data_IF_665732869988
#
_entry.id   IF_665732869988
#
_cell.length_a   1.000
_cell.length_b   1.000
_cell.length_c   1.000
_cell.angle_alpha   90.00
_cell.angle_beta   90.00
_cell.angle_gamma   90.00
#
_symmetry.space_group_name_H-M   'P 1'
#
loop_
_entity.id
_entity.type
_entity.pdbx_description
1 polymer ?
#
# COMPACT_ATOMS: atom_id res chain seq x y z
N UNK A 1 -29.65 58.52 47.84
CA UNK A 1 -30.27 57.49 47.65
C UNK A 1 -30.76 56.95 46.09
N UNK A 2 -30.57 58.12 45.41
CA UNK A 2 -30.75 57.81 43.96
C UNK A 2 -30.22 57.22 42.84
N UNK A 3 -28.58 57.53 43.20
CA UNK A 3 -26.97 57.02 43.12
C UNK A 3 -26.87 55.70 42.97
N UNK A 4 -26.95 55.18 44.16
CA UNK A 4 -26.53 54.06 44.75
C UNK A 4 -27.66 52.85 43.84
N UNK A 5 -28.64 53.05 43.85
CA UNK A 5 -29.84 52.40 42.88
C UNK A 5 -29.99 51.77 41.49
N UNK A 6 -28.87 52.58 40.99
CA UNK A 6 -28.68 52.75 39.20
C UNK A 6 -27.34 51.78 38.94
N UNK A 7 -26.47 51.86 40.30
CA UNK A 7 -25.61 50.53 39.71
C UNK A 7 -25.63 49.40 39.87
N UNK A 8 -26.51 48.98 41.23
CA UNK A 8 -26.75 47.43 41.28
C UNK A 8 -27.96 47.01 40.11
N UNK A 9 -28.76 47.74 39.08
CA UNK A 9 -29.30 47.41 38.12
C UNK A 9 -28.23 46.88 36.65
N UNK A 10 -27.37 47.86 36.75
CA UNK A 10 -25.98 47.69 35.83
C UNK A 10 -25.23 46.07 36.14
N UNK A 11 -25.40 46.08 37.45
CA UNK A 11 -24.72 44.88 38.07
C UNK A 11 -25.39 43.03 37.82
N UNK A 12 -26.74 43.83 37.66
CA UNK A 12 -27.58 42.49 37.63
C UNK A 12 -27.41 42.23 35.79
N UNK A 13 -27.35 43.09 34.80
CA UNK A 13 -27.39 43.03 33.50
C UNK A 13 -26.13 42.67 33.17
N UNK A 14 -25.01 42.34 33.30
CA UNK A 14 -23.61 41.71 32.78
C UNK A 14 -23.78 40.37 33.58
N UNK A 15 -24.51 39.96 34.20
CA UNK A 15 -24.90 38.18 35.15
C UNK A 15 -25.66 37.31 33.77
N UNK A 16 -26.04 38.04 32.38
CA UNK A 16 -27.25 37.11 31.81
C UNK A 16 -26.61 37.26 30.31
N UNK A 17 -25.22 37.61 29.97
CA UNK A 17 -24.62 37.34 29.46
C UNK A 17 -24.06 35.84 29.20
N UNK A 18 -24.84 34.72 29.50
CA UNK A 18 -24.90 33.10 29.64
C UNK A 18 -24.07 33.03 28.42
N UNK A 19 -22.44 32.28 28.96
CA UNK A 19 -21.80 31.89 27.99
C UNK A 19 -23.05 30.62 27.33
N UNK A 20 -23.68 30.67 26.70
CA UNK A 20 -23.81 29.46 25.32
C UNK A 20 -22.32 28.96 24.84
N UNK A 21 -21.81 28.21 25.43
CA UNK A 21 -21.14 27.31 24.67
C UNK A 21 -21.86 26.27 24.37
N UNK A 22 -22.65 27.16 23.01
CA UNK A 22 -22.70 25.54 22.23
C UNK A 22 -21.53 24.70 21.60
N UNK A 23 -21.12 23.35 21.68
CA UNK A 23 -20.80 22.64 21.30
C UNK A 23 -20.90 22.45 19.74
N UNK A 24 -21.08 23.89 19.17
CA UNK A 24 -20.13 23.80 17.65
C UNK A 24 -19.15 23.25 17.59
N UNK A 25 -19.08 22.12 17.17
CA UNK A 25 -18.02 21.31 16.49
C UNK A 25 -17.16 22.25 15.59
N UNK A 26 -16.37 22.95 15.98
CA UNK A 26 -15.38 24.22 15.21
C UNK A 26 -14.62 23.08 14.48
N UNK A 27 -14.76 22.79 13.42
CA UNK A 27 -14.40 22.23 11.77
C UNK A 27 -13.16 23.49 12.33
N UNK A 28 -11.55 22.97 12.31
CA UNK A 28 -10.69 22.99 12.95
C UNK A 28 -10.36 24.71 11.78
N UNK A 29 -10.14 25.98 11.97
CA UNK A 29 -9.86 26.76 10.66
C UNK A 29 -9.10 26.55 10.19
N UNK A 30 -7.90 25.36 10.87
CA UNK A 30 -6.80 25.49 9.68
C UNK A 30 -7.33 24.04 8.64
N UNK A 31 -8.41 23.22 9.07
CA UNK A 31 -8.63 21.80 8.31
C UNK A 31 -9.40 23.40 7.00
N UNK A 32 -10.11 24.11 7.24
CA UNK A 32 -11.11 24.78 6.39
C UNK A 32 -10.25 25.84 5.58
N UNK A 33 -8.80 26.45 5.72
CA UNK A 33 -7.56 27.10 5.30
C UNK A 33 -6.93 25.87 4.40
N UNK A 34 -6.93 25.02 4.83
CA UNK A 34 -5.94 23.94 4.13
C UNK A 34 -4.76 23.90 4.40
N UNK A 35 -4.57 24.29 5.91
CA UNK A 35 -3.03 24.70 6.59
C UNK A 35 -2.76 23.55 7.55
N UNK A 36 -1.45 22.74 7.50
CA UNK A 36 -0.73 21.89 8.41
C UNK A 36 -1.13 20.38 7.30
N UNK A 37 0.08 19.54 7.68
CA UNK A 37 0.54 18.32 7.03
C UNK A 37 -0.62 17.20 6.57
N UNK A 38 -1.06 17.20 5.31
CA UNK A 38 -1.98 16.33 5.00
C UNK A 38 -1.98 14.67 6.16
N UNK A 39 -3.00 14.03 6.28
CA UNK A 39 -2.87 12.93 7.10
C UNK A 39 -3.86 11.82 6.34
N UNK A 40 -3.25 10.97 6.16
CA UNK A 40 -3.55 9.76 5.71
C UNK A 40 -3.91 8.77 6.99
N UNK A 41 -5.46 8.59 7.10
CA UNK A 41 -5.73 7.47 8.32
C UNK A 41 -6.02 6.07 7.84
N UNK A 42 -6.51 5.53 6.55
CA UNK A 42 -6.62 4.57 5.76
C UNK A 42 -6.99 4.41 4.22
N UNK A 43 -5.98 3.55 3.71
CA UNK A 43 -6.24 3.09 2.27
C UNK A 43 -6.79 1.90 2.20
N UNK A 44 -7.67 1.72 1.67
CA UNK A 44 -8.57 1.11 1.44
C UNK A 44 -8.61 0.60 -0.62
N UNK A 45 -8.60 -0.49 -0.76
CA UNK A 45 -7.27 -1.71 -0.19
C UNK A 45 -6.32 -1.41 0.61
N UNK A 46 -5.85 -2.03 1.57
CA UNK A 46 -4.25 -1.51 1.73
C UNK A 46 -3.43 -2.48 0.96
N UNK A 47 -3.30 -2.57 0.04
CA UNK A 47 -2.44 -3.04 -1.17
C UNK A 47 -3.21 -3.70 -2.56
N UNK A 48 -2.39 -2.61 -3.51
CA UNK A 48 -2.90 -3.47 -4.69
C UNK A 48 -1.56 -3.62 -5.96
N UNK A 49 -2.16 -3.85 -7.22
CA UNK A 49 -1.82 -4.14 -8.06
C UNK A 49 -1.42 -3.08 -9.35
N UNK A 50 -0.50 -2.56 -9.88
CA UNK A 50 -0.13 -2.36 -10.81
C UNK A 50 -0.86 -2.68 -12.61
N UNK A 51 -0.99 -2.16 -13.58
CA UNK A 51 -1.34 -2.36 -14.86
C UNK A 51 -0.91 -3.11 -14.88
N UNK A 52 -0.88 -4.82 -15.73
CA UNK A 52 -0.18 -6.06 -16.32
C UNK A 52 -1.00 -6.44 -17.40
N UNK A 53 -0.54 -6.34 -18.43
CA UNK A 53 -1.08 -6.74 -19.92
C UNK A 53 -2.41 -5.80 -20.42
N UNK A 54 -3.81 -6.59 -20.07
CA UNK A 54 -5.10 -5.69 -19.98
C UNK A 54 -5.66 -5.83 -18.35
N UNK A 55 -4.88 -6.10 -17.35
CA UNK A 55 -5.80 -5.87 -16.01
C UNK A 55 -5.64 -4.66 -15.70
N UNK A 56 -6.32 -3.68 -15.25
CA UNK A 56 -6.20 -2.34 -14.70
C UNK A 56 -5.21 -2.19 -13.46
N UNK A 57 -4.64 -0.93 -13.07
CA UNK A 57 -4.01 -0.65 -11.78
C UNK A 57 -5.28 -1.04 -10.89
N UNK A 58 -4.95 -0.99 -9.52
CA UNK A 58 -5.80 -1.29 -8.65
C UNK A 58 -6.31 0.25 -7.93
N UNK A 59 -7.67 0.15 -8.29
CA UNK A 59 -7.93 1.54 -7.60
C UNK A 59 -8.15 1.92 -5.97
N UNK A 60 -7.86 2.64 -5.24
CA UNK A 60 -7.50 2.97 -4.26
C UNK A 60 -7.80 3.99 -3.42
N UNK A 61 -8.91 4.04 -2.55
CA UNK A 61 -9.41 5.17 -1.48
C UNK A 61 -8.44 5.33 -1.00
N UNK A 62 -7.87 6.72 -0.30
CA UNK A 62 -7.39 7.17 0.78
C UNK A 62 -7.89 7.90 1.49
N UNK A 63 -8.28 7.35 3.01
CA UNK A 63 -9.20 8.51 3.53
C UNK A 63 -7.91 8.96 4.48
N UNK A 64 -8.21 10.23 5.03
CA UNK A 64 -7.82 11.45 6.14
C UNK A 64 -8.35 12.09 6.34
N UNK A 65 -7.27 13.18 6.52
CA UNK A 65 -7.84 14.73 6.77
C UNK A 65 -6.64 15.93 6.03
N UNK A 66 -6.67 16.99 5.78
CA UNK A 66 -6.08 17.62 5.62
C UNK A 66 -5.16 18.19 4.45
N UNK A 67 -6.50 17.59 3.24
CA UNK A 67 -5.75 17.19 2.09
C UNK A 67 -6.74 17.98 1.13
N UNK A 68 -6.00 18.76 0.06
CA UNK A 68 -6.89 19.67 -1.01
C UNK A 68 -7.89 19.31 -1.70
N UNK A 69 -8.95 19.67 -1.50
CA UNK A 69 -10.26 19.54 -2.33
C UNK A 69 -10.12 19.69 -3.93
N UNK A 70 -9.18 20.49 -4.34
CA UNK A 70 -8.29 20.25 -5.55
C UNK A 70 -7.67 19.22 -6.23
N UNK A 71 -7.98 18.47 -6.90
CA UNK A 71 -7.55 17.00 -7.41
C UNK A 71 -5.83 17.17 -7.97
N UNK A 72 -6.08 18.05 -8.73
CA UNK A 72 -4.51 18.93 -9.22
C UNK A 72 -3.37 18.95 -8.19
N UNK A 73 -4.26 19.67 -6.85
CA UNK A 73 -2.86 20.01 -5.85
C UNK A 73 -2.88 19.10 -4.60
N UNK A 74 -2.96 17.85 -5.37
CA UNK A 74 -3.03 16.11 -4.35
C UNK A 74 -2.12 15.76 -5.00
N UNK A 75 -0.60 15.33 -4.81
CA UNK A 75 0.16 14.46 -5.55
C UNK A 75 0.78 13.63 -4.67
N UNK A 76 0.23 11.94 -5.17
CA UNK A 76 0.50 10.51 -4.90
C UNK A 76 1.19 9.98 -5.46
N UNK A 77 2.44 9.75 -4.48
CA UNK A 77 3.59 8.87 -5.55
C UNK A 77 3.81 7.28 -4.61
N UNK A 78 4.02 6.18 -5.30
CA UNK A 78 3.89 4.90 -4.98
C UNK A 78 5.91 4.29 -5.16
N UNK A 79 6.35 4.93 -3.65
CA UNK A 79 7.77 4.27 -4.05
C UNK A 79 8.48 5.15 -4.60
N UNK A 80 7.74 6.53 -5.31
CA UNK A 80 8.15 7.40 -6.07
C UNK A 80 8.16 7.62 -7.81
N UNK A 81 6.98 6.12 -7.84
CA UNK A 81 6.15 6.53 -8.97
C UNK A 81 4.78 6.96 -8.96
N UNK A 82 4.82 8.38 -10.13
CA UNK A 82 3.74 9.28 -9.61
C UNK A 82 2.07 8.52 -10.30
N UNK A 83 1.36 8.64 -9.03
CA UNK A 83 0.20 7.77 -9.40
C UNK A 83 -0.80 8.92 -9.72
N UNK A 84 -1.82 8.95 -10.23
CA UNK A 84 -3.14 9.35 -10.88
C UNK A 84 -4.40 10.11 -9.72
N UNK A 85 -4.36 11.01 -9.56
CA UNK A 85 -5.46 11.62 -8.64
C UNK A 85 -6.55 11.67 -9.19
N UNK A 86 -7.66 10.84 -8.72
CA UNK A 86 -8.90 10.92 -9.83
C UNK A 86 -9.79 11.82 -9.01
N UNK A 87 -9.83 11.92 -7.68
CA UNK A 87 -11.09 12.81 -6.95
C UNK A 87 -10.09 12.89 -5.55
N UNK A 88 -10.52 14.26 -5.20
CA UNK A 88 -10.30 14.47 -3.80
C UNK A 88 -11.07 15.53 -3.12
N UNK A 89 -11.20 14.84 -1.58
CA UNK A 89 -11.80 16.27 -0.70
C UNK A 89 -11.00 16.74 0.20
N UNK A 90 -11.55 16.98 1.05
CA UNK A 90 -10.65 17.54 1.83
C UNK A 90 -9.73 16.16 2.90
N UNK A 91 -10.72 14.99 3.02
CA UNK A 91 -11.06 14.08 3.92
C UNK A 91 -10.62 12.34 3.21
N UNK A 92 -10.52 12.49 1.51
CA UNK A 92 -10.84 11.12 0.78
C UNK A 92 -10.09 11.84 -0.60
N UNK A 93 -9.33 11.12 -0.96
CA UNK A 93 -8.58 10.98 -1.95
C UNK A 93 -8.81 9.31 -3.21
N UNK A 94 -9.50 9.00 -3.98
CA UNK A 94 -9.16 8.19 -5.40
C UNK A 94 -7.96 8.99 -6.30
N UNK A 95 -7.14 7.33 -6.12
CA UNK A 95 -6.20 6.81 -7.17
C UNK A 95 -6.30 5.48 -7.60
N UNK A 96 -5.25 5.14 -8.55
CA UNK A 96 -5.02 4.18 -9.24
C UNK A 96 -3.50 3.84 -8.71
N UNK A 97 -3.23 2.77 -8.83
CA UNK A 97 -1.64 1.87 -8.56
C UNK A 97 -0.98 2.22 -9.92
N UNK A 98 0.04 2.74 -10.30
CA UNK A 98 0.57 3.58 -11.57
C UNK A 98 1.48 1.98 -11.98
N UNK A 99 2.08 2.12 -13.49
CA UNK A 99 2.59 1.41 -14.01
C UNK A 99 3.84 1.33 -13.42
N UNK A 100 4.98 0.67 -13.00
CA UNK A 100 6.23 0.36 -13.17
C UNK A 100 6.49 0.90 -11.06
N UNK A 101 4.87 1.09 -10.17
CA UNK A 101 5.22 0.55 -9.07
C UNK A 101 5.44 -0.13 -8.27
N UNK A 102 6.18 -0.05 -7.18
CA UNK A 102 6.68 -1.18 -6.11
C UNK A 102 6.32 -1.07 -4.97
N UNK A 103 6.45 -1.95 -3.78
CA UNK A 103 6.13 -1.69 -2.45
C UNK A 103 7.25 -0.64 -1.95
N UNK A 104 6.95 0.21 -0.91
CA UNK A 104 7.52 0.85 -0.39
C UNK A 104 6.83 1.66 0.60
N UNK A 105 7.21 3.50 0.59
CA UNK A 105 6.42 4.20 1.03
C UNK A 105 5.44 4.90 -0.16
N UNK A 106 4.40 5.19 0.08
CA UNK A 106 3.00 6.12 0.05
C UNK A 106 3.07 7.30 -0.11
N UNK A 107 3.68 8.34 -0.67
CA UNK A 107 3.62 9.60 -0.07
C UNK A 107 2.21 10.36 -1.02
N UNK A 108 1.39 11.11 0.12
CA UNK A 108 0.74 12.45 -0.19
C UNK A 108 1.12 13.71 0.06
N UNK A 109 1.09 14.39 -0.83
CA UNK A 109 1.65 15.63 -0.87
C UNK A 109 0.26 17.08 -1.60
N UNK A 110 0.28 17.85 -0.58
CA UNK A 110 -0.64 18.91 -0.99
C UNK A 110 0.25 20.32 -1.71
N UNK A 111 0.12 20.88 -2.60
CA UNK A 111 0.28 22.15 -2.97
C UNK A 111 -0.49 23.45 -3.09
N UNK A 112 0.12 24.59 -2.83
CA UNK A 112 -0.34 25.57 -2.00
C UNK A 112 -0.55 26.15 -0.97
N UNK A 113 0.32 25.59 -0.14
CA UNK A 113 0.56 25.89 1.47
C UNK A 113 2.06 25.86 2.11
N UNK A 114 3.11 26.03 0.87
CA UNK A 114 4.75 26.60 1.39
C UNK A 114 4.96 25.17 0.70
N UNK A 115 6.29 25.03 1.31
CA UNK A 115 7.44 24.00 0.39
C UNK A 115 6.77 22.61 1.17
N UNK A 116 7.08 21.48 0.00
CA UNK A 116 6.85 20.57 0.05
C UNK A 116 8.09 19.57 0.61
N UNK A 117 8.06 18.78 1.85
CA UNK A 117 9.05 17.96 2.30
C UNK A 117 8.58 16.98 2.69
N UNK A 118 9.00 15.72 2.25
CA UNK A 118 8.92 14.28 2.57
C UNK A 118 9.75 13.87 3.23
N UNK A 119 9.24 12.81 4.33
CA UNK A 119 10.55 12.39 5.02
C UNK A 119 9.39 10.80 5.07
N UNK A 120 10.09 9.65 4.98
CA UNK A 120 9.39 8.14 5.27
C UNK A 120 8.81 7.88 6.52
N UNK A 121 9.58 8.90 7.74
CA UNK A 121 9.25 8.43 9.12
C UNK A 121 8.24 9.70 9.70
N UNK A 122 7.82 10.59 8.64
CA UNK A 122 6.41 11.41 8.97
C UNK A 122 7.41 12.21 10.52
N UNK A 123 8.52 12.42 10.25
CA UNK A 123 9.24 13.32 11.32
C UNK A 123 8.95 14.89 11.60
N UNK A 124 9.53 15.42 12.34
CA UNK A 124 9.52 16.93 12.47
C UNK A 124 9.45 17.88 11.34
N UNK A 125 10.78 17.56 10.65
CA UNK A 125 11.10 17.64 9.01
C UNK A 125 9.77 17.69 8.06
N UNK A 126 8.90 17.02 8.23
CA UNK A 126 7.99 16.67 6.71
C UNK A 126 6.87 18.31 7.05
N UNK A 127 7.16 18.64 5.97
CA UNK A 127 6.14 19.35 5.55
C UNK A 127 4.88 19.21 4.00
N UNK A 128 3.83 19.14 4.24
CA UNK A 128 2.99 19.33 3.24
C UNK A 128 3.10 17.94 2.65
N UNK A 129 3.25 17.02 3.86
CA UNK A 129 3.58 15.61 3.06
C UNK A 129 3.29 14.79 4.36
N UNK A 130 2.59 13.43 3.71
CA UNK A 130 2.37 12.47 4.56
C UNK A 130 3.11 11.09 3.84
N UNK A 131 3.91 10.28 4.36
CA UNK A 131 4.37 8.89 3.70
C UNK A 131 3.72 7.61 5.20
N UNK A 132 3.36 6.70 4.33
CA UNK A 132 2.67 5.61 4.57
C UNK A 132 2.61 3.76 4.00
N UNK A 133 3.87 3.00 4.78
CA UNK A 133 4.13 1.78 3.50
C UNK A 133 2.74 1.44 2.96
N UNK A 134 3.15 1.15 1.56
CA UNK A 134 1.88 0.51 0.76
C UNK A 134 2.72 -0.14 0.06
N UNK A 135 2.10 -1.77 0.10
CA UNK A 135 2.38 -3.43 -0.86
C UNK A 135 1.70 -3.38 -1.46
N UNK A 136 2.60 -3.70 -3.16
CA UNK A 136 2.54 -4.26 -4.21
C UNK A 136 2.00 -5.53 -4.39
N UNK A 137 1.12 -5.63 -4.72
CA UNK A 137 0.91 -7.50 -4.94
C UNK A 137 0.45 -7.48 -6.24
N UNK A 138 1.67 -7.76 -7.06
CA UNK A 138 1.47 -8.19 -8.66
C UNK A 138 0.40 -9.48 -8.83
N UNK A 139 0.34 -10.57 -7.77
CA UNK A 139 -0.80 -11.79 -8.07
C UNK A 139 -1.80 -10.95 -8.49
N UNK A 140 -2.59 -9.78 -7.53
CA UNK A 140 -4.38 -9.47 -7.74
C UNK A 140 -4.49 -8.72 -9.74
N UNK A 141 -2.82 -8.69 -10.26
CA UNK A 141 -3.26 -8.11 -11.73
C UNK A 141 -4.14 -9.52 -12.30
N UNK A 142 -3.55 -11.01 -12.17
CA UNK A 142 -3.96 -11.88 -12.05
C UNK A 142 -5.45 -12.64 -11.92
N UNK A 143 -6.33 -11.66 -10.89
CA UNK A 143 -7.67 -12.00 -10.31
C UNK A 143 -7.62 -13.05 -9.98
N UNK A 144 -6.33 -13.18 -8.81
CA UNK A 144 -6.31 -14.21 -7.78
C UNK A 144 -6.74 -15.69 -8.75
N UNK A 145 -6.39 -15.78 -9.66
CA UNK A 145 -6.85 -16.93 -10.64
C UNK A 145 -5.98 -18.40 -9.95
N UNK A 146 -5.46 -18.60 -9.31
CA UNK A 146 -5.04 -19.69 -8.95
C UNK A 146 -5.19 -20.58 -7.43
N UNK A 147 -5.91 -19.51 -6.65
CA UNK A 147 -6.31 -19.42 -5.05
C UNK A 147 -5.52 -18.63 -4.47
N UNK A 148 -5.51 -18.93 -3.21
CA UNK A 148 -4.98 -18.28 -2.11
C UNK A 148 -3.39 -18.64 -2.22
N UNK A 149 -2.50 -17.41 -2.19
CA UNK A 149 -1.37 -17.73 -1.91
C UNK A 149 -0.44 -18.56 -0.76
N UNK A 150 0.00 -19.15 -1.21
CA UNK A 150 1.67 -19.95 -0.08
C UNK A 150 2.28 -18.86 0.13
N UNK A 151 1.90 -18.58 1.79
CA UNK A 151 3.04 -17.62 2.33
C UNK A 151 4.02 -18.20 3.06
N UNK A 152 5.39 -18.00 2.58
CA UNK A 152 6.95 -18.70 3.39
C UNK A 152 7.30 -17.27 3.54
N UNK A 153 8.28 -17.31 4.65
CA UNK A 153 9.15 -16.42 5.24
C UNK A 153 10.37 -17.02 5.80
N UNK A 154 11.66 -16.17 5.15
CA UNK A 154 13.06 -16.83 5.30
C UNK A 154 13.02 -16.54 7.16
N UNK A 155 13.89 -17.62 7.36
CA UNK A 155 14.54 -19.06 7.30
C UNK A 155 13.79 -20.60 7.28
N UNK A 156 12.21 -20.20 6.89
CA UNK A 156 11.48 -20.70 7.60
C UNK A 156 11.30 -21.78 6.32
N UNK A 157 11.09 -23.28 6.34
CA UNK A 157 10.65 -24.03 4.96
C UNK A 157 9.26 -24.22 5.00
N UNK A 158 8.47 -24.52 3.61
CA UNK A 158 6.89 -24.56 3.65
C UNK A 158 6.67 -25.51 2.58
N UNK A 159 6.42 -27.21 3.12
CA UNK A 159 5.63 -27.87 1.87
C UNK A 159 4.10 -27.75 1.42
N UNK A 160 3.94 -27.63 0.21
CA UNK A 160 2.09 -27.98 0.01
C UNK A 160 2.51 -28.72 -1.10
N UNK A 161 1.17 -29.18 -1.20
CA UNK A 161 0.91 -30.70 -2.60
C UNK A 161 0.22 -30.09 -3.58
N UNK A 162 0.84 -30.57 -4.99
CA UNK A 162 -0.53 -30.32 -6.22
C UNK A 162 -0.91 -31.78 -6.26
N UNK A 163 -2.34 -31.62 -6.10
CA UNK A 163 -3.33 -32.36 -6.28
C UNK A 163 -3.96 -33.09 -7.62
N UNK A 164 -3.96 -32.21 -8.85
CA UNK A 164 -4.05 -32.81 -10.29
C UNK A 164 -2.99 -33.37 -10.77
N UNK A 165 -3.11 -33.83 -12.12
CA UNK A 165 -2.37 -34.65 -12.95
C UNK A 165 -0.72 -33.25 -13.02
N UNK A 166 -1.46 -31.87 -13.06
CA UNK A 166 -0.97 -30.82 -13.44
C UNK A 166 -1.45 -29.78 -12.38
N UNK A 167 -0.73 -28.81 -11.61
CA UNK A 167 -1.39 -27.94 -11.25
C UNK A 167 -0.22 -26.45 -11.08
N UNK A 168 -1.15 -25.40 -11.02
CA UNK A 168 -0.34 -24.40 -10.72
C UNK A 168 -0.60 -23.42 -9.43
N UNK A 169 0.42 -23.14 -8.63
CA UNK A 169 -0.11 -22.52 -7.17
C UNK A 169 1.08 -21.11 -7.39
N UNK A 170 0.07 -20.06 -6.53
CA UNK A 170 0.29 -18.77 -5.95
C UNK A 170 1.39 -18.79 -4.62
N UNK A 171 2.29 -18.32 -4.71
CA UNK A 171 3.32 -18.07 -3.72
C UNK A 171 3.89 -17.18 -3.25
N UNK A 172 4.14 -16.60 -2.11
CA UNK A 172 4.75 -15.35 -1.45
C UNK A 172 5.89 -15.76 -0.70
N UNK A 173 6.96 -15.24 -0.63
CA UNK A 173 8.12 -15.53 -0.44
C UNK A 173 8.73 -14.10 0.29
N UNK A 174 8.58 -14.54 1.34
CA UNK A 174 9.64 -13.19 2.34
C UNK A 174 10.70 -13.50 2.18
N UNK A 175 11.70 -12.83 1.71
CA UNK A 175 13.25 -13.04 1.59
C UNK A 175 13.86 -12.43 2.91
N UNK A 176 15.44 -12.77 3.13
CA UNK A 176 16.19 -12.32 4.01
C UNK A 176 16.48 -10.72 3.98
N UNK A 177 15.59 -10.04 5.11
CA UNK A 177 16.24 -8.52 4.89
C UNK A 177 17.16 -8.18 5.42
N UNK A 178 18.44 -9.07 5.52
CA UNK A 178 19.92 -8.77 5.71
C UNK A 178 20.55 -9.31 4.44
N UNK A 179 20.12 -9.75 3.57
CA UNK A 179 20.91 -9.53 2.32
C UNK A 179 20.38 -10.77 1.15
N UNK A 180 21.68 -11.10 0.32
CA UNK A 180 21.14 -12.04 -0.34
C UNK A 180 20.19 -13.28 0.03
N UNK A 181 19.09 -13.79 -0.68
CA UNK A 181 18.13 -15.15 0.02
C UNK A 181 18.52 -16.55 -1.42
N UNK A 182 19.16 -17.16 -0.85
CA UNK A 182 19.06 -18.60 -2.11
C UNK A 182 17.35 -19.11 -1.67
N UNK A 183 16.39 -19.38 -2.90
CA UNK A 183 15.34 -20.08 -2.88
C UNK A 183 15.48 -21.51 -3.41
N UNK A 184 15.62 -22.47 -2.59
CA UNK A 184 14.85 -23.64 -3.47
C UNK A 184 13.77 -24.05 -3.66
N UNK A 185 13.13 -24.45 -4.66
CA UNK A 185 11.83 -25.66 -4.74
C UNK A 185 12.07 -26.29 -5.12
N UNK A 186 11.92 -27.41 -4.67
CA UNK A 186 12.12 -28.61 -4.34
C UNK A 186 10.68 -29.31 -4.78
N UNK A 187 10.30 -29.65 -5.69
CA UNK A 187 9.05 -30.73 -5.97
C UNK A 187 9.57 -32.40 -6.03
N UNK A 188 8.57 -33.50 -5.94
CA UNK A 188 8.78 -34.67 -6.40
C UNK A 188 9.28 -34.41 -8.12
N UNK A 189 8.52 -34.18 -8.82
CA UNK A 189 8.48 -33.55 -9.94
C UNK A 189 9.08 -32.37 -11.07
N UNK A 190 9.45 -32.72 -11.79
CA UNK A 190 9.85 -31.25 -12.59
C UNK A 190 8.88 -30.45 -12.72
N UNK A 191 9.45 -28.87 -12.46
CA UNK A 191 8.68 -27.63 -12.31
C UNK A 191 8.97 -26.45 -13.63
N UNK A 192 8.24 -25.88 -13.59
CA UNK A 192 8.12 -24.79 -14.21
C UNK A 192 7.64 -23.14 -13.66
N UNK A 193 8.10 -22.01 -13.52
CA UNK A 193 7.98 -21.18 -12.72
C UNK A 193 7.96 -20.01 -13.12
N UNK A 194 7.13 -19.16 -12.79
CA UNK A 194 7.22 -17.46 -12.66
C UNK A 194 7.58 -16.73 -11.36
N UNK A 195 8.21 -15.56 -12.07
CA UNK A 195 8.76 -14.94 -10.97
C UNK A 195 8.63 -13.25 -11.21
N UNK A 196 8.17 -12.79 -10.28
CA UNK A 196 7.92 -11.49 -10.37
C UNK A 196 8.76 -10.59 -9.05
N UNK A 197 9.45 -9.17 -10.59
CA UNK A 197 10.15 -8.71 -10.00
C UNK A 197 9.50 -7.84 -8.82
N UNK A 198 10.22 -6.45 -8.47
CA UNK A 198 9.64 -5.27 -7.51
C UNK A 198 8.44 -4.77 -7.65
N UNK A 199 8.52 -4.40 -9.00
CA UNK A 199 7.64 -4.01 -9.93
C UNK A 199 6.78 -4.32 -11.00
N UNK A 200 6.66 -5.59 -10.39
CA UNK A 200 5.67 -6.74 -11.23
C UNK A 200 6.17 -7.21 -12.55
N UNK A 201 7.47 -6.86 -12.83
CA UNK A 201 7.65 -7.68 -14.46
C UNK A 201 8.03 -9.22 -14.12
N UNK A 202 6.90 -9.46 -15.08
CA UNK A 202 7.05 -11.38 -14.89
C UNK A 202 8.03 -11.58 -15.75
N UNK A 203 8.80 -12.89 -15.53
CA UNK A 203 9.93 -13.36 -16.12
C UNK A 203 9.54 -15.10 -15.95
N UNK A 204 9.45 -15.78 -16.89
CA UNK A 204 8.96 -16.94 -16.90
C UNK A 204 9.93 -17.74 -17.37
N UNK A 205 10.43 -19.18 -16.52
CA UNK A 205 11.54 -20.22 -16.54
C UNK A 205 10.81 -21.45 -17.09
N UNK A 206 10.94 -22.12 -18.29
CA UNK A 206 10.55 -22.66 -18.83
C UNK A 206 8.56 -22.27 -19.69
N UNK A 207 8.30 -23.48 -20.35
CA UNK A 207 6.83 -23.22 -20.43
C UNK A 207 5.72 -24.80 -20.06
N UNK A 208 4.86 -23.92 -19.58
CA UNK A 208 4.06 -25.10 -18.74
C UNK A 208 3.17 -26.06 -20.31
N UNK A 209 3.08 -26.00 -21.00
CA UNK A 209 2.82 -27.06 -22.61
C UNK A 209 3.85 -27.23 -23.24
N UNK A 210 5.14 -27.23 -22.40
CA UNK A 210 6.04 -27.86 -23.16
C UNK A 210 7.16 -28.59 -22.16
N UNK A 211 7.28 -30.06 -22.51
CA UNK A 211 7.30 -30.96 -20.82
C UNK A 211 9.10 -30.66 -20.96
N UNK A 212 9.55 -30.55 -22.35
CA UNK A 212 10.89 -30.57 -22.13
C UNK A 212 12.03 -29.16 -21.98
N UNK A 213 11.07 -28.07 -21.66
CA UNK A 213 11.79 -27.05 -20.74
C UNK A 213 11.34 -26.96 -19.26
N UNK A 214 10.93 -28.59 -18.62
CA UNK A 214 10.76 -28.25 -17.26
C UNK A 214 11.88 -28.54 -16.80
N UNK A 215 12.26 -27.65 -15.47
CA UNK A 215 13.53 -28.34 -14.75
C UNK A 215 13.60 -28.79 -12.94
N UNK A 216 14.19 -29.76 -12.72
CA UNK A 216 14.43 -30.23 -11.82
C UNK A 216 14.83 -29.46 -10.34
N UNK A 217 14.10 -29.18 -9.58
CA UNK A 217 14.44 -28.87 -8.44
C UNK A 217 15.76 -27.55 -8.19
N UNK A 218 14.84 -26.70 -9.07
CA UNK A 218 15.88 -25.39 -9.06
C UNK A 218 16.61 -24.73 -8.20
N UNK A 219 17.35 -23.86 -7.88
CA UNK A 219 17.91 -22.83 -6.54
C UNK A 219 18.03 -21.65 -7.34
N UNK A 220 16.95 -20.37 -6.91
CA UNK A 220 17.14 -19.20 -7.30
C UNK A 220 17.45 -18.05 -6.64
N UNK A 221 18.28 -17.11 -7.07
CA UNK A 221 19.02 -16.24 -6.03
C UNK A 221 18.58 -15.18 -6.21
N UNK A 222 18.17 -14.58 -5.13
CA UNK A 222 17.43 -13.19 -5.03
C UNK A 222 18.59 -12.32 -4.40
N UNK A 223 19.20 -11.09 -5.18
CA UNK A 223 20.50 -10.56 -4.48
C UNK A 223 19.84 -9.45 -3.62
N UNK A 224 18.66 -9.22 -3.53
CA UNK A 224 18.25 -7.83 -2.36
C UNK A 224 17.04 -8.46 -1.69
N UNK A 225 16.55 -8.05 -1.01
CA UNK A 225 15.01 -8.41 -0.22
C UNK A 225 13.76 -7.41 -0.94
N UNK A 226 13.11 -8.30 -1.35
CA UNK A 226 11.89 -8.12 -1.17
C UNK A 226 10.83 -9.35 -1.37
N UNK A 227 9.46 -9.10 -0.87
CA UNK A 227 8.20 -10.44 -1.08
C UNK A 227 8.49 -10.70 -2.39
N UNK A 228 8.60 -12.02 -2.67
CA UNK A 228 8.68 -12.44 -3.99
C UNK A 228 7.28 -13.33 -4.10
N UNK A 229 6.52 -12.59 -5.24
CA UNK A 229 5.39 -13.73 -5.62
C UNK A 229 5.68 -14.38 -7.05
N UNK A 230 5.15 -15.38 -6.73
CA UNK A 230 5.78 -16.65 -7.85
C UNK A 230 4.51 -17.56 -8.05
N UNK A 231 4.08 -18.14 -9.64
CA UNK A 231 3.60 -18.85 -9.84
C UNK A 231 4.60 -20.21 -10.13
N UNK A 232 3.84 -21.72 -9.76
CA UNK A 232 4.68 -22.50 -9.61
C UNK A 232 4.00 -23.58 -10.56
N UNK A 233 4.34 -24.09 -11.60
CA UNK A 233 3.65 -24.89 -12.07
C UNK A 233 4.32 -26.62 -11.86
N UNK A 234 4.05 -27.53 -11.34
CA UNK A 234 4.18 -28.81 -11.23
C UNK A 234 3.12 -30.41 -11.65
N UNK A 235 3.62 -31.06 -11.72
CA UNK A 235 2.92 -32.49 -11.95
C UNK A 235 2.72 -32.76 -10.69
N UNK A 236 1.58 -33.82 -10.59
CA UNK A 236 1.16 -34.49 -9.15
C UNK A 236 2.13 -34.84 -7.91
N UNK A 237 2.24 -34.41 -6.83
CA UNK A 237 2.92 -34.61 -5.65
C UNK A 237 3.26 -33.72 -4.81
N UNK A 238 4.25 -33.53 -4.14
CA UNK A 238 4.72 -32.72 -2.96
C UNK A 238 5.53 -31.81 -3.32
N UNK A 239 5.59 -30.27 -2.84
CA UNK A 239 6.53 -29.92 -3.55
C UNK A 239 7.11 -28.94 -2.11
N UNK A 240 8.09 -28.21 -1.82
CA UNK A 240 8.63 -27.42 -0.58
C UNK A 240 9.34 -26.24 -1.55
N UNK A 241 9.16 -25.11 -0.56
CA UNK A 241 10.19 -24.16 -0.67
C UNK A 241 10.96 -24.13 0.63
N UNK A 242 12.48 -24.04 0.44
CA UNK A 242 13.21 -23.88 1.10
C UNK A 242 14.35 -22.77 1.14
N UNK A 243 15.66 -22.77 1.95
CA UNK A 243 16.62 -21.71 1.76
C UNK A 243 17.91 -22.09 2.36
N UNK A 244 18.81 -22.60 1.57
CA UNK A 244 19.95 -23.46 1.25
C UNK A 244 21.03 -22.38 1.69
#
# INVERSE_FOLDING_TARGET
>A
MRSLMRALIFILLISILGVYCSNSKSTDLASELGIGDPVITSIDPPSGAPPIGTSPGTSITINGRLFSATASNNTITFNGVSGTVLTATSTEITTVVPSGASSGTLFLSKSGSGPIVCDKNNSSSAMNCYGTPFYIDCYKSFNNQYGDEIGVTYPNSKTFAITGQTGTVALRIDLNTEGATNVKLGCDTYLVYSKFSKSCGRTDVGDPNNTATWIYQPTITFPSYYTVQMFVTAGKGNCEISFP
#
